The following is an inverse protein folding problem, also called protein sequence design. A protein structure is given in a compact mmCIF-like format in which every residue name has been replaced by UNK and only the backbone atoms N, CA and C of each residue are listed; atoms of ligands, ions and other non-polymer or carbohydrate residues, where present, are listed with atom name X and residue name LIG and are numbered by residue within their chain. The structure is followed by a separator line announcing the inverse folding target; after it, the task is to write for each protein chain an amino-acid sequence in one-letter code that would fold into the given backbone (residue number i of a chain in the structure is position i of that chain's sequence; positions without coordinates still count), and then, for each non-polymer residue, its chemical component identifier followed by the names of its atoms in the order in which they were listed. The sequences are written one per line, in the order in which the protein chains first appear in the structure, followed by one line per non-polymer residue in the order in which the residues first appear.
data_IF_304690199746
#
_entry.id   IF_304690199746
#
_cell.length_a   1.000
_cell.length_b   1.000
_cell.length_c   1.000
_cell.angle_alpha   90.00
_cell.angle_beta   90.00
_cell.angle_gamma   90.00
#
_symmetry.space_group_name_H-M   'P 1'
#
loop_
_entity.id
_entity.type
_entity.pdbx_description
1 polymer ?
#
# COMPACT_ATOMS: atom_id res chain seq x y z
N UNK A 1 -31.85 -63.49 4.74
CA UNK A 1 -31.27 -63.79 6.17
C UNK A 1 -29.61 -63.87 5.89
N UNK A 2 -28.77 -63.44 6.10
CA UNK A 2 -27.38 -63.19 6.12
C UNK A 2 -26.85 -61.98 6.69
N UNK A 3 -26.61 -61.85 8.12
CA UNK A 3 -25.86 -60.75 8.84
C UNK A 3 -24.60 -61.22 8.82
N UNK A 4 -23.75 -59.59 8.42
CA UNK A 4 -22.03 -59.59 8.90
C UNK A 4 -22.17 -58.47 9.44
N UNK A 5 -21.32 -58.64 10.89
CA UNK A 5 -21.25 -57.50 12.06
C UNK A 5 -19.82 -57.33 11.97
N UNK A 6 -19.71 -55.87 11.85
CA UNK A 6 -18.16 -55.21 12.56
C UNK A 6 -16.74 -55.47 11.59
N UNK A 7 -16.40 -54.48 11.11
CA UNK A 7 -15.08 -54.29 11.87
C UNK A 7 -14.82 -52.44 11.48
N UNK A 8 -14.50 -52.02 12.71
CA UNK A 8 -13.93 -50.57 12.88
C UNK A 8 -12.87 -50.39 11.82
N UNK A 9 -13.00 -49.17 11.03
CA UNK A 9 -11.50 -49.05 10.46
C UNK A 9 -11.26 -47.07 11.15
N UNK A 10 -10.56 -46.87 11.62
CA UNK A 10 -10.44 -45.44 12.17
C UNK A 10 -9.58 -45.07 11.29
N UNK A 11 -10.39 -43.92 9.89
CA UNK A 11 -9.63 -43.28 9.22
C UNK A 11 -9.45 -41.95 10.30
N UNK A 12 -7.98 -41.22 10.70
CA UNK A 12 -7.51 -41.16 10.90
C UNK A 12 -7.29 -39.65 9.52
N UNK A 13 -8.41 -38.96 9.39
CA UNK A 13 -8.34 -38.38 8.04
C UNK A 13 -7.04 -37.20 8.54
N UNK A 14 -5.93 -36.84 8.04
CA UNK A 14 -4.82 -36.11 8.60
C UNK A 14 -5.47 -34.99 8.14
N UNK A 15 -5.34 -33.73 9.25
CA UNK A 15 -5.43 -32.32 8.97
C UNK A 15 -4.84 -31.77 7.95
N UNK A 16 -5.35 -32.07 6.79
CA UNK A 16 -4.71 -30.80 5.42
C UNK A 16 -4.99 -29.44 6.10
N UNK A 17 -4.28 -28.98 6.71
CA UNK A 17 -3.45 -27.84 6.45
C UNK A 17 -4.50 -26.84 5.09
N UNK A 18 -5.45 -26.67 5.52
CA UNK A 18 -6.31 -25.81 3.95
C UNK A 18 -4.92 -25.05 3.77
N UNK A 19 -3.94 -25.21 3.02
CA UNK A 19 -3.73 -23.77 2.38
C UNK A 19 -4.54 -23.21 1.28
N UNK A 20 -5.11 -22.29 1.57
CA UNK A 20 -5.96 -21.48 0.97
C UNK A 20 -5.71 -21.53 -0.38
N UNK A 21 -6.59 -21.69 -1.12
CA UNK A 21 -6.11 -21.75 -2.45
C UNK A 21 -5.42 -20.92 -3.04
N UNK A 22 -4.05 -21.03 -3.56
CA UNK A 22 -3.81 -19.46 -4.16
C UNK A 22 -4.65 -19.26 -5.23
N UNK A 23 -5.05 -18.17 -5.28
CA UNK A 23 -5.62 -17.51 -6.32
C UNK A 23 -5.92 -17.46 -7.55
N UNK A 24 -6.28 -17.51 -8.08
CA UNK A 24 -6.10 -17.99 -9.83
C UNK A 24 -5.43 -16.90 -10.95
N UNK A 25 -4.63 -17.24 -11.51
CA UNK A 25 -3.95 -16.26 -12.64
C UNK A 25 -4.64 -15.83 -13.08
N UNK A 26 -4.57 -13.99 -12.49
CA UNK A 26 -5.18 -12.87 -14.04
C UNK A 26 -5.43 -13.20 -14.90
N UNK A 27 -6.81 -12.79 -15.33
CA UNK A 27 -6.45 -12.38 -17.10
C UNK A 27 -5.78 -11.10 -17.47
N UNK A 28 -5.84 -11.07 -18.65
CA UNK A 28 -5.31 -9.60 -19.30
C UNK A 28 -5.58 -8.54 -18.89
N UNK A 29 -7.05 -8.51 -18.98
CA UNK A 29 -8.16 -7.54 -18.73
C UNK A 29 -7.79 -7.24 -17.22
N UNK A 30 -7.82 -8.16 -16.00
CA UNK A 30 -7.65 -8.18 -14.84
C UNK A 30 -6.40 -7.18 -14.48
N UNK A 31 -5.30 -7.62 -14.76
CA UNK A 31 -3.96 -7.86 -14.76
C UNK A 31 -3.61 -6.03 -15.19
N UNK A 32 -4.32 -5.51 -16.46
CA UNK A 32 -4.28 -4.56 -17.10
C UNK A 32 -5.11 -3.08 -15.64
N UNK A 33 -6.28 -3.75 -15.04
CA UNK A 33 -6.82 -3.30 -14.24
C UNK A 33 -6.11 -3.02 -12.84
N UNK A 34 -5.76 -3.67 -12.39
CA UNK A 34 -4.36 -3.96 -11.24
C UNK A 34 -3.90 -2.90 -11.70
N UNK A 35 -2.73 -3.01 -12.42
CA UNK A 35 -1.80 -2.13 -12.28
C UNK A 35 -2.42 -0.87 -13.24
N UNK A 36 -3.03 -0.71 -13.60
CA UNK A 36 -3.81 1.05 -13.51
C UNK A 36 -4.12 1.26 -12.49
N UNK A 37 -4.66 0.61 -11.59
CA UNK A 37 -5.55 0.64 -10.09
C UNK A 37 -4.35 1.13 -9.05
N UNK A 38 -2.95 0.47 -9.02
CA UNK A 38 -1.75 0.40 -8.68
C UNK A 38 -0.77 1.74 -8.98
N UNK A 39 -1.19 2.03 -10.05
CA UNK A 39 -0.32 3.35 -10.34
C UNK A 39 -0.16 4.55 -9.63
N UNK A 40 -1.16 5.12 -9.13
CA UNK A 40 -0.96 6.37 -8.50
C UNK A 40 -0.42 5.72 -7.26
N UNK A 41 -0.44 4.37 -6.52
CA UNK A 41 0.58 4.17 -4.96
C UNK A 41 2.17 3.90 -5.45
N UNK A 42 2.55 3.66 -6.42
CA UNK A 42 3.66 3.17 -7.28
C UNK A 42 4.03 5.29 -7.13
N UNK A 43 3.54 5.52 -7.49
CA UNK A 43 4.06 7.20 -8.17
C UNK A 43 4.21 7.91 -6.28
N UNK A 44 2.79 7.26 -5.40
CA UNK A 44 2.93 7.99 -4.05
C UNK A 44 5.36 7.21 -3.51
N UNK A 45 4.48 5.81 -3.49
CA UNK A 45 6.22 5.24 -3.04
C UNK A 45 7.43 5.87 -3.59
N UNK A 46 7.21 6.18 -4.70
CA UNK A 46 8.14 6.89 -5.63
C UNK A 46 8.39 8.36 -4.94
N UNK A 47 7.48 8.73 -4.96
CA UNK A 47 8.06 10.52 -3.97
C UNK A 47 8.16 10.14 -2.79
N UNK A 48 7.95 8.99 -2.18
CA UNK A 48 8.24 8.75 -0.90
C UNK A 48 9.65 8.28 -0.83
N UNK A 49 10.06 7.72 -1.38
CA UNK A 49 11.44 7.11 -1.69
C UNK A 49 12.39 8.25 -2.24
N UNK A 50 12.00 8.89 -3.30
CA UNK A 50 12.88 10.34 -3.20
C UNK A 50 12.93 11.55 -2.38
N UNK A 51 11.57 11.91 -1.65
CA UNK A 51 11.66 12.50 -0.27
C UNK A 51 12.78 12.62 0.68
N UNK A 52 12.71 11.04 1.08
CA UNK A 52 13.83 10.26 2.01
C UNK A 52 15.36 10.01 1.37
N UNK A 53 14.75 10.44 0.39
CA UNK A 53 16.50 10.04 -0.40
C UNK A 53 17.21 11.32 -0.19
N UNK A 54 16.65 12.80 -0.70
CA UNK A 54 16.38 14.07 0.14
C UNK A 54 16.82 14.60 1.21
N UNK A 55 16.53 13.80 2.27
CA UNK A 55 16.66 14.01 3.93
C UNK A 55 15.27 14.75 4.37
N UNK A 56 14.25 14.42 3.69
CA UNK A 56 13.15 15.07 4.75
C UNK A 56 12.35 13.59 4.64
N UNK A 57 12.21 13.27 5.96
CA UNK A 57 10.99 12.16 6.14
C UNK A 57 9.68 13.57 6.12
N UNK A 58 8.68 12.58 4.78
CA UNK A 58 6.91 13.67 5.38
C UNK A 58 6.63 13.09 6.69
N UNK A 59 6.58 14.66 6.82
CA UNK A 59 5.82 14.75 8.04
C UNK A 59 4.18 14.46 7.71
N UNK A 60 3.79 14.05 6.33
CA UNK A 60 2.95 13.47 5.57
C UNK A 60 2.99 12.32 5.33
N UNK A 61 3.69 10.95 6.09
CA UNK A 61 3.59 9.83 6.29
C UNK A 61 2.30 9.46 6.48
N UNK A 62 1.44 10.13 6.41
CA UNK A 62 -0.30 9.99 6.21
C UNK A 62 -0.90 9.24 5.37
N UNK A 63 -1.45 8.14 5.18
CA UNK A 63 -2.01 7.41 4.03
C UNK A 63 -2.58 8.26 3.50
N UNK A 64 -2.65 8.53 1.92
CA UNK A 64 -4.10 9.20 1.49
C UNK A 64 -4.34 10.33 1.47
N UNK A 65 -3.66 11.68 1.92
CA UNK A 65 -4.00 13.09 1.28
C UNK A 65 -5.25 13.61 2.16
N UNK A 66 -4.84 12.88 3.68
CA UNK A 66 -5.48 13.88 4.91
C UNK A 66 -4.47 15.14 5.27
N UNK A 67 -4.71 15.92 4.30
CA UNK A 67 -3.98 17.41 4.82
C UNK A 67 -4.11 17.82 6.31
N UNK A 68 -3.24 17.61 6.72
CA UNK A 68 -3.17 18.44 7.96
C UNK A 68 -4.24 19.79 8.34
N UNK A 69 -5.50 19.52 8.01
CA UNK A 69 -6.07 20.65 8.17
C UNK A 69 -7.01 20.60 9.77
N UNK A 70 -6.90 19.67 10.91
CA UNK A 70 -6.94 20.24 12.37
C UNK A 70 -6.03 19.39 13.01
N UNK A 71 -5.12 20.19 13.80
CA UNK A 71 -4.15 19.61 14.64
C UNK A 71 -4.80 19.38 15.85
N UNK A 72 -6.24 19.23 15.72
CA UNK A 72 -7.03 19.12 17.57
C UNK A 72 -7.47 17.74 17.51
N UNK A 73 -7.42 16.48 16.64
CA UNK A 73 -8.16 15.28 16.60
C UNK A 73 -6.79 13.84 16.57
N UNK A 74 -5.01 14.70 16.85
CA UNK A 74 -4.14 13.75 16.27
C UNK A 74 -3.59 14.17 17.53
N UNK A 75 -2.94 12.56 18.31
CA UNK A 75 -2.53 12.85 19.50
C UNK A 75 -0.85 12.37 19.17
N UNK A 76 0.14 13.23 19.47
CA UNK A 76 1.68 12.40 19.44
C UNK A 76 1.97 12.10 20.83
N UNK A 77 2.30 10.73 21.22
CA UNK A 77 2.95 10.31 22.32
C UNK A 77 4.18 9.81 21.93
N UNK A 78 5.11 9.50 23.11
CA UNK A 78 6.10 8.53 23.14
C UNK A 78 7.65 9.37 23.18
N UNK A 79 8.75 8.62 23.05
CA UNK A 79 9.93 9.50 22.94
C UNK A 79 10.28 10.28 21.67
N UNK A 80 10.28 11.26 22.00
CA UNK A 80 10.58 12.72 20.48
C UNK A 80 12.10 12.46 20.77
N UNK A 81 13.10 12.48 21.10
CA UNK A 81 14.45 12.49 21.22
C UNK A 81 15.33 12.19 20.32
N UNK A 82 16.20 12.78 19.46
CA UNK A 82 17.17 12.55 18.37
C UNK A 82 18.67 12.68 18.49
N UNK A 83 18.65 11.49 19.00
CA UNK A 83 20.28 11.85 20.00
C UNK A 83 21.66 12.19 18.47
N UNK A 84 21.22 11.45 17.42
CA UNK A 84 22.33 11.07 16.64
C UNK A 84 21.85 12.22 15.37
N UNK A 85 20.78 13.04 15.58
CA UNK A 85 20.46 14.08 14.97
C UNK A 85 19.76 14.21 13.66
N UNK A 86 19.75 12.68 12.82
CA UNK A 86 19.64 12.09 11.99
C UNK A 86 17.44 13.04 11.46
N UNK A 87 16.96 13.33 12.27
CA UNK A 87 15.46 14.15 11.76
C UNK A 87 14.44 13.11 12.23
N UNK A 88 14.68 11.68 12.42
CA UNK A 88 14.41 10.55 13.28
C UNK A 88 13.84 10.89 14.62
N UNK A 89 12.67 10.83 15.14
CA UNK A 89 12.44 10.58 16.86
C UNK A 89 13.12 9.07 17.14
N UNK A 90 13.49 8.74 18.07
CA UNK A 90 13.59 7.65 18.77
C UNK A 90 12.27 6.45 18.92
N UNK A 91 11.17 6.61 18.94
CA UNK A 91 9.51 5.77 19.05
C UNK A 91 8.93 7.05 19.40
N UNK A 92 8.30 7.41 18.22
CA UNK A 92 6.94 8.30 18.58
C UNK A 92 5.23 7.26 17.54
N UNK A 93 4.16 7.73 18.27
CA UNK A 93 2.91 7.42 18.11
C UNK A 93 2.01 8.13 17.88
N UNK A 94 1.91 8.32 16.87
CA UNK A 94 0.59 9.34 16.69
C UNK A 94 -0.67 8.55 16.30
N UNK A 95 -1.80 8.95 17.08
CA UNK A 95 -3.64 8.56 17.88
C UNK A 95 -3.98 9.60 16.52
N UNK A 96 -4.80 9.14 15.47
CA UNK A 96 -6.07 9.73 14.68
C UNK A 96 -7.35 9.58 15.75
N UNK A 97 -7.69 10.47 15.75
CA UNK A 97 -9.42 10.75 15.87
C UNK A 97 -10.30 11.19 15.66
N UNK A 98 -10.35 11.60 14.55
CA UNK A 98 -10.49 12.43 13.60
C UNK A 98 -12.30 12.49 13.20
N UNK A 99 -13.06 13.57 12.86
CA UNK A 99 -14.42 13.41 12.72
C UNK A 99 -14.44 14.83 12.67
N UNK A 100 -14.85 14.73 10.38
CA UNK A 100 -14.77 16.19 9.58
C UNK A 100 -16.43 15.75 9.38
N UNK A 101 -17.53 16.38 9.92
CA UNK A 101 -19.19 16.42 9.66
C UNK A 101 -19.72 14.74 9.38
N UNK A 102 -19.58 13.71 8.34
CA UNK A 102 -20.13 12.52 8.31
C UNK A 102 -19.08 11.66 8.07
N UNK A 103 -17.89 12.41 7.95
CA UNK A 103 -16.63 11.48 7.64
C UNK A 103 -15.44 10.90 9.17
N UNK A 104 -15.03 10.41 9.07
CA UNK A 104 -14.11 9.95 10.19
C UNK A 104 -12.89 9.32 9.77
N UNK A 105 -11.73 9.47 10.46
CA UNK A 105 -10.50 9.16 10.62
C UNK A 105 -10.02 8.30 12.14
N UNK A 106 -9.90 7.13 12.12
CA UNK A 106 -9.34 6.69 13.53
C UNK A 106 -8.25 5.96 13.11
N UNK A 107 -7.48 5.83 14.13
CA UNK A 107 -6.16 4.58 14.17
C UNK A 107 -4.83 5.29 14.60
N UNK A 108 -3.81 4.10 14.64
CA UNK A 108 -2.52 4.37 14.65
C UNK A 108 -1.33 4.62 13.92
N UNK A 109 -0.39 5.50 13.96
CA UNK A 109 0.74 5.10 13.20
C UNK A 109 2.04 5.46 13.98
N UNK A 110 3.55 4.43 14.13
CA UNK A 110 4.29 4.41 14.78
C UNK A 110 5.58 4.53 13.66
N UNK A 111 6.19 5.35 14.41
CA UNK A 111 7.20 5.83 13.55
C UNK A 111 8.34 5.82 14.89
N UNK A 112 9.53 5.09 14.82
CA UNK A 112 10.51 4.32 15.08
C UNK A 112 11.74 4.64 14.25
N UNK A 113 12.93 5.23 14.90
CA UNK A 113 14.11 5.04 14.53
C UNK A 113 14.98 3.56 15.31
N UNK A 114 15.67 3.12 14.35
CA UNK A 114 15.70 1.56 14.18
C UNK A 114 17.41 2.01 15.65
N UNK A 115 18.03 2.91 15.69
CA UNK A 115 18.99 3.24 16.57
C UNK A 115 19.36 4.24 16.49
N UNK A 116 19.02 5.22 17.70
CA UNK A 116 18.89 6.15 17.98
C UNK A 116 20.40 7.09 18.28
N UNK A 117 21.29 6.38 18.19
CA UNK A 117 22.81 6.76 18.28
C UNK A 117 23.65 6.28 16.67
N UNK A 118 22.98 5.91 15.87
CA UNK A 118 23.19 5.83 14.80
C UNK A 118 22.59 6.18 13.35
N UNK A 119 22.91 7.77 13.00
CA UNK A 119 21.95 8.14 11.45
C UNK A 119 22.04 7.73 10.68
N UNK A 120 22.67 6.53 10.36
CA UNK A 120 22.44 5.51 8.95
C UNK A 120 21.77 4.22 9.48
N UNK A 121 21.41 3.63 10.70
CA UNK A 121 20.15 2.77 11.05
C UNK A 121 19.26 2.85 10.31
N UNK A 122 18.35 4.30 10.23
CA UNK A 122 16.82 4.25 9.43
C UNK A 122 16.07 4.33 10.54
N UNK A 123 14.71 3.62 10.08
CA UNK A 123 13.74 3.65 10.79
C UNK A 123 12.60 2.55 10.03
N UNK A 124 11.87 2.48 11.09
CA UNK A 124 10.32 1.62 11.09
C UNK A 124 9.50 2.61 10.63
N UNK A 125 8.12 2.97 10.08
CA UNK A 125 6.91 3.23 10.31
C UNK A 125 5.57 2.31 10.02
N UNK A 126 4.65 1.99 11.10
CA UNK A 126 3.77 1.35 11.25
C UNK A 126 2.05 2.12 11.17
N UNK A 127 1.46 1.43 10.15
CA UNK A 127 -0.32 1.91 10.61
C UNK A 127 -1.18 0.83 10.39
N UNK A 128 -2.04 1.06 11.12
CA UNK A 128 -3.20 0.79 11.35
C UNK A 128 -4.28 1.92 11.68
N UNK A 129 -5.27 1.97 10.25
CA UNK A 129 -6.45 3.32 9.84
C UNK A 129 -7.07 2.88 9.63
N UNK A 130 -8.74 3.34 10.19
CA UNK A 130 -9.71 3.08 9.80
C UNK A 130 -10.35 4.40 9.06
N UNK A 131 -11.02 4.54 7.78
CA UNK A 131 -11.76 5.49 7.34
C UNK A 131 -13.01 5.42 7.36
N UNK A 132 -14.00 6.10 7.32
CA UNK A 132 -15.34 5.87 7.14
C UNK A 132 -16.02 7.21 6.53
N UNK A 133 -16.27 7.11 5.18
CA UNK A 133 -16.37 8.54 4.21
C UNK A 133 -18.29 8.17 4.02
N UNK A 134 -18.54 9.50 4.24
CA UNK A 134 -20.38 8.91 4.05
C UNK A 134 -20.65 10.52 3.56
N UNK A 135 -20.88 10.50 2.11
CA UNK A 135 -22.18 10.90 1.29
C UNK A 135 -23.31 11.37 0.89
N UNK A 136 -24.18 12.43 0.64
CA UNK A 136 -25.47 12.41 0.66
C UNK A 136 -25.68 13.23 -0.36
N UNK A 137 -26.71 13.30 -1.26
CA UNK A 137 -26.98 14.21 -2.38
C UNK A 137 -28.30 13.80 -2.63
N UNK A 138 -29.23 14.52 -3.63
CA UNK A 138 -30.26 14.41 -3.98
C UNK A 138 -30.54 12.84 -4.78
N UNK A 139 -29.25 12.64 -5.29
CA UNK A 139 -29.05 11.05 -5.92
C UNK A 139 -29.37 9.86 -5.18
N UNK A 140 -28.37 9.71 -3.82
CA UNK A 140 -28.96 9.02 -2.77
C UNK A 140 -27.93 9.24 -1.85
N UNK A 141 -27.47 7.75 -1.06
CA UNK A 141 -26.47 8.34 0.20
C UNK A 141 -25.53 6.98 -0.37
N UNK A 142 -24.30 7.74 0.16
CA UNK A 142 -23.41 6.36 -0.07
C UNK A 142 -22.34 6.76 1.28
N UNK A 143 -22.04 4.99 1.57
CA UNK A 143 -20.72 5.33 3.18
C UNK A 143 -20.00 4.54 1.86
N UNK A 144 -18.69 4.82 2.15
CA UNK A 144 -17.28 4.07 1.90
C UNK A 144 -16.67 3.57 3.61
N UNK A 145 -16.58 2.49 3.93
CA UNK A 145 -15.47 2.38 4.83
C UNK A 145 -13.95 1.49 4.16
N UNK A 146 -12.96 1.82 5.04
CA UNK A 146 -11.47 1.41 4.69
C UNK A 146 -10.65 1.45 5.74
N UNK A 147 -10.33 0.10 5.51
CA UNK A 147 -9.32 -0.23 6.74
C UNK A 147 -7.52 -0.62 6.12
N UNK A 148 -7.04 -0.09 6.67
CA UNK A 148 -5.47 0.29 6.39
C UNK A 148 -4.31 -0.24 7.19
N UNK A 149 -3.64 -1.50 6.92
CA UNK A 149 -2.93 -1.95 7.56
C UNK A 149 -1.38 -1.41 6.87
N UNK A 150 -0.12 -1.12 7.41
CA UNK A 150 1.15 -1.20 6.42
C UNK A 150 2.23 -1.32 7.94
N UNK A 151 3.28 -1.40 6.50
CA UNK A 151 4.69 -1.04 7.25
C UNK A 151 5.35 -0.77 6.66
N UNK A 152 6.57 0.30 6.84
CA UNK A 152 7.52 0.66 5.62
C UNK A 152 9.14 0.13 6.62
N UNK A 153 9.94 -0.20 6.32
CA UNK A 153 11.62 -0.46 7.01
C UNK A 153 12.04 0.60 5.65
N UNK A 154 13.26 1.16 5.97
CA UNK A 154 14.04 2.07 5.32
C UNK A 154 15.51 1.78 6.08
N UNK A 155 16.36 1.68 5.61
CA UNK A 155 17.60 1.95 5.62
C UNK A 155 18.63 2.86 4.63
N UNK A 156 19.24 3.48 5.21
CA UNK A 156 20.07 4.53 4.25
C UNK A 156 21.20 4.09 3.69
N UNK A 157 21.47 3.97 2.76
CA UNK A 157 23.34 3.23 1.55
C UNK A 157 24.79 3.74 2.15
N UNK A 158 25.45 3.47 2.08
CA UNK A 158 27.03 3.93 1.94
C UNK A 158 26.57 4.86 0.75
N UNK A 159 26.57 4.59 -0.56
CA UNK A 159 26.42 5.24 -1.48
C UNK A 159 25.41 6.36 -1.95
N UNK A 160 24.83 7.00 -0.63
CA UNK A 160 23.91 7.85 -0.99
C UNK A 160 22.44 7.55 -0.84
N UNK A 161 22.30 6.25 -1.29
CA UNK A 161 21.24 5.48 -1.82
C UNK A 161 20.16 5.04 -0.48
N UNK A 162 18.96 4.50 -0.56
CA UNK A 162 18.28 3.89 0.10
C UNK A 162 17.72 2.58 -0.32
N UNK A 163 17.62 1.38 1.13
CA UNK A 163 17.07 0.18 0.57
C UNK A 163 15.24 0.79 1.36
N UNK A 164 14.32 0.12 0.63
CA UNK A 164 13.03 0.53 1.65
C UNK A 164 11.84 -0.48 1.18
N UNK A 165 11.65 -1.62 2.01
CA UNK A 165 10.46 -2.35 2.23
C UNK A 165 9.16 -1.43 2.68
N UNK A 166 7.83 -1.92 1.79
CA UNK A 166 6.85 -1.34 1.76
C UNK A 166 5.57 -2.25 1.91
N UNK A 167 5.18 -2.22 2.94
CA UNK A 167 3.67 -3.55 2.92
C UNK A 167 2.70 -2.98 3.48
N UNK A 168 1.40 -3.52 2.98
CA UNK A 168 0.16 -2.72 3.16
C UNK A 168 -1.27 -3.74 2.75
N UNK A 169 -2.09 -3.69 3.64
CA UNK A 169 -3.14 -4.16 3.02
C UNK A 169 -4.11 -3.25 3.30
N UNK A 170 -5.57 -3.48 2.84
CA UNK A 170 -6.43 -2.47 2.18
C UNK A 170 -7.72 -3.21 2.33
N UNK A 171 -8.45 -3.11 3.45
CA UNK A 171 -9.79 -3.59 3.08
C UNK A 171 -11.00 -2.37 3.24
N UNK A 172 -11.70 -2.73 1.79
CA UNK A 172 -12.63 -1.66 1.37
C UNK A 172 -13.63 -1.85 1.30
N UNK A 173 -14.72 -1.49 2.18
CA UNK A 173 -16.13 -1.70 1.57
C UNK A 173 -17.21 -0.58 0.95
N UNK A 174 -18.12 -0.49 0.23
CA UNK A 174 -19.11 0.83 -0.06
C UNK A 174 -20.33 0.13 0.21
N UNK A 175 -21.26 0.64 0.66
CA UNK A 175 -22.60 0.39 0.74
C UNK A 175 -23.55 1.68 -0.02
N UNK A 176 -24.73 1.88 -0.47
CA UNK A 176 -25.32 2.83 -0.55
C UNK A 176 -26.44 2.78 -1.90
N UNK A 177 -26.95 4.10 -2.39
CA UNK A 177 -27.59 4.10 -3.38
C UNK A 177 -27.33 5.43 -4.12
N UNK A 178 -27.09 5.27 -5.46
CA UNK A 178 -27.15 6.28 -6.68
C UNK A 178 -28.39 6.46 -7.77
N UNK A 179 -28.70 7.66 -7.79
CA UNK A 179 -29.72 7.23 -9.02
C UNK A 179 -30.64 5.73 -9.13
N UNK A 180 -31.30 5.08 -7.42
CA UNK A 180 -32.08 4.45 -7.66
C UNK A 180 -31.29 3.04 -7.84
N UNK A 181 -29.66 3.02 -7.82
CA UNK A 181 -29.23 1.61 -8.00
C UNK A 181 -28.75 1.41 -6.93
N UNK A 182 -28.78 0.06 -6.10
CA UNK A 182 -28.42 -0.38 -4.95
C UNK A 182 -26.41 0.12 -5.23
N UNK A 183 -25.56 0.30 -4.67
CA UNK A 183 -24.27 -0.12 -4.70
C UNK A 183 -23.73 -0.32 -3.49
N UNK A 184 -23.16 -1.60 -3.74
CA UNK A 184 -22.73 -2.76 -2.30
C UNK A 184 -21.22 -3.26 -3.01
N UNK A 185 -20.22 -2.97 -3.19
CA UNK A 185 -18.69 -3.08 -3.18
C UNK A 185 -17.71 -3.57 -1.96
N UNK A 186 -16.76 -4.96 -1.68
CA UNK A 186 -16.16 -5.11 -0.93
C UNK A 186 -15.10 -5.41 -1.73
N UNK A 187 -13.92 -5.21 -1.48
CA UNK A 187 -12.91 -5.04 -1.55
C UNK A 187 -11.18 -5.45 -1.06
N UNK A 188 -10.56 -6.29 -1.07
CA UNK A 188 -9.15 -6.41 -0.48
C UNK A 188 -8.17 -6.65 -1.49
N UNK A 189 -7.25 -5.94 -0.67
CA UNK A 189 -5.28 -5.46 -1.88
C UNK A 189 -4.76 -5.63 -0.95
N UNK A 190 -3.57 -6.20 -1.08
CA UNK A 190 -2.36 -6.41 -0.58
C UNK A 190 -1.61 -6.02 -1.64
N UNK A 191 -0.56 -5.70 -1.01
CA UNK A 191 0.90 -5.00 -1.75
C UNK A 191 1.90 -5.28 -0.92
N UNK A 192 3.08 -5.87 -1.66
CA UNK A 192 4.23 -5.74 -0.56
C UNK A 192 5.46 -5.34 -1.94
N UNK A 193 6.30 -4.21 -1.55
CA UNK A 193 7.06 -3.89 -2.02
C UNK A 193 8.65 -3.85 -1.58
N UNK A 194 9.73 -4.01 -2.31
CA UNK A 194 10.74 -3.93 -2.17
C UNK A 194 11.92 -2.94 -2.94
N UNK A 195 12.14 -1.89 -2.93
CA UNK A 195 13.17 -0.93 -3.35
C UNK A 195 14.32 -0.82 -2.99
N UNK A 196 15.41 -0.14 -4.10
CA UNK A 196 16.50 0.50 -3.41
C UNK A 196 17.28 1.81 -5.29
N UNK A 197 17.04 2.83 -4.09
CA UNK A 197 17.10 3.90 -4.86
C UNK A 197 19.12 4.46 -5.46
N UNK A 198 19.00 4.75 -6.23
CA UNK A 198 20.50 5.28 -6.38
C UNK A 198 20.05 6.93 -6.84
N UNK A 199 20.83 7.79 -6.05
CA UNK A 199 20.95 8.60 -6.60
C UNK A 199 21.83 9.47 -7.55
N UNK A 200 21.08 10.05 -8.23
CA UNK A 200 22.10 10.59 -9.95
C UNK A 200 22.08 12.04 -9.89
N UNK A 201 22.71 12.45 -10.85
CA UNK A 201 22.77 14.38 -11.58
C UNK A 201 21.47 14.78 -11.65
N UNK A 202 20.54 13.71 -12.06
CA UNK A 202 18.85 14.74 -12.47
C UNK A 202 17.76 14.22 -11.66
N UNK A 203 17.87 12.79 -10.40
CA UNK A 203 17.58 12.50 -9.34
C UNK A 203 17.56 11.19 -8.62
N UNK A 204 16.66 10.38 -9.13
CA UNK A 204 17.20 8.96 -8.62
C UNK A 204 16.61 8.04 -9.31
N UNK A 205 17.49 7.01 -9.32
CA UNK A 205 17.08 5.93 -9.87
C UNK A 205 16.33 4.89 -8.63
N UNK A 206 15.26 4.44 -9.29
CA UNK A 206 14.77 3.20 -8.34
C UNK A 206 14.67 1.96 -9.24
N UNK A 207 14.70 1.05 -8.21
CA UNK A 207 14.64 -0.65 -8.75
C UNK A 207 13.62 -0.99 -7.65
N UNK A 208 12.60 -1.57 -8.12
CA UNK A 208 11.54 -2.15 -7.63
C UNK A 208 10.81 -3.58 -8.03
N UNK A 209 10.30 -4.09 -6.90
CA UNK A 209 9.63 -5.84 -7.07
C UNK A 209 8.86 -5.80 -6.06
N UNK A 210 8.09 -6.52 -6.20
CA UNK A 210 6.86 -6.72 -5.16
C UNK A 210 5.77 -7.92 -5.73
N UNK A 211 4.74 -7.70 -4.50
CA UNK A 211 3.76 -8.64 -5.03
C UNK A 211 2.64 -7.97 -4.55
N UNK A 212 1.22 -7.99 -5.59
CA UNK A 212 -0.16 -7.48 -5.03
C UNK A 212 -1.22 -8.69 -5.16
N UNK A 213 -1.95 -8.59 -4.03
CA UNK A 213 -2.99 -9.87 -4.14
C UNK A 213 -4.52 -8.98 -4.25
N UNK A 214 -5.44 -8.90 -5.16
CA UNK A 214 -7.26 -8.71 -4.62
C UNK A 214 -7.69 -9.56 -4.58
N UNK A 215 -8.75 -8.80 -4.04
CA UNK A 215 -10.32 -9.31 -4.56
C UNK A 215 -11.38 -7.96 -4.26
N UNK A 216 -12.35 -8.78 -5.15
CA UNK A 216 -13.17 -7.81 -5.36
C UNK A 216 -15.00 -8.30 -5.52
N UNK A 217 -15.87 -7.91 -5.05
CA UNK A 217 -17.20 -8.37 -5.11
C UNK A 217 -18.07 -7.04 -5.34
N UNK A 218 -18.84 -6.90 -6.70
CA UNK A 218 -19.47 -5.82 -6.96
C UNK A 218 -20.69 -6.50 -7.83
N UNK A 219 -21.79 -7.06 -7.51
CA UNK A 219 -23.16 -6.97 -7.70
C UNK A 219 -23.15 -8.31 -9.29
N UNK A 220 -22.47 -9.34 -8.37
CA UNK A 220 -22.32 -10.35 -9.48
C UNK A 220 -21.34 -10.94 -9.98
N UNK A 221 -20.23 -9.68 -10.20
CA UNK A 221 -19.15 -9.56 -10.69
C UNK A 221 -17.68 -9.56 -9.41
N UNK A 222 -17.12 -11.08 -9.45
CA UNK A 222 -16.08 -10.92 -8.50
C UNK A 222 -15.08 -11.20 -9.30
N UNK A 223 -13.91 -10.72 -8.67
CA UNK A 223 -12.57 -10.88 -9.26
C UNK A 223 -11.61 -11.35 -7.69
N UNK A 224 -10.88 -12.30 -8.09
CA UNK A 224 -9.90 -12.39 -6.91
C UNK A 224 -8.09 -12.93 -7.80
N UNK A 225 -7.22 -12.75 -7.26
CA UNK A 225 -6.19 -13.06 -8.16
C UNK A 225 -4.90 -11.80 -7.54
N UNK A 226 -3.61 -12.60 -7.81
CA UNK A 226 -2.42 -12.06 -7.21
C UNK A 226 -1.38 -11.68 -8.57
N UNK A 227 -0.77 -11.08 -8.46
CA UNK A 227 0.29 -10.35 -9.66
C UNK A 227 1.71 -10.15 -8.83
N UNK A 228 3.00 -10.71 -9.49
CA UNK A 228 4.12 -9.96 -9.39
C UNK A 228 3.99 -8.71 -10.24
N UNK A 229 5.32 -7.99 -9.77
CA UNK A 229 5.31 -6.74 -10.49
C UNK A 229 7.04 -6.16 -10.10
N UNK A 230 7.60 -5.94 -11.42
CA UNK A 230 9.18 -5.69 -10.95
C UNK A 230 8.88 -4.22 -12.23
N UNK A 231 10.02 -3.61 -11.74
CA UNK A 231 10.41 -2.14 -12.33
C UNK A 231 11.52 -1.45 -11.98
N UNK A 232 11.94 -1.06 -13.10
CA UNK A 232 13.20 -0.03 -13.16
C UNK A 232 12.61 1.60 -13.94
N UNK A 233 13.18 2.70 -12.64
CA UNK A 233 11.98 4.15 -12.83
C UNK A 233 13.28 4.89 -12.79
N UNK A 234 13.06 5.79 -12.90
CA UNK A 234 13.83 7.35 -12.64
C UNK A 234 12.80 8.18 -12.14
N UNK A 235 13.28 8.91 -11.06
CA UNK A 235 12.48 9.99 -10.80
C UNK A 235 13.04 11.34 -11.02
N UNK A 236 12.56 12.40 -11.50
CA UNK A 236 13.28 13.67 -11.38
C UNK A 236 12.58 14.95 -10.62
N UNK A 237 13.33 15.10 -9.72
CA UNK A 237 13.22 16.29 -8.49
C UNK A 237 13.17 17.56 -9.30
N UNK A 238 12.62 18.00 -10.47
CA UNK A 238 12.60 18.77 -11.25
C UNK A 238 13.56 19.24 -12.39
N UNK A 239 14.61 19.01 -11.98
CA UNK A 239 15.60 19.19 -13.32
C UNK A 239 15.28 19.71 -14.57
N UNK A 240 13.89 18.93 -14.88
CA UNK A 240 13.61 19.15 -16.45
C UNK A 240 12.44 19.33 -16.56
N UNK A 241 11.98 20.30 -15.61
CA UNK A 241 10.33 20.51 -15.56
C UNK A 241 9.10 19.63 -15.07
N UNK A 242 9.87 18.71 -14.66
CA UNK A 242 9.21 17.01 -14.06
C UNK A 242 9.27 16.94 -12.50
N UNK A 243 8.20 17.15 -11.96
CA UNK A 243 8.51 16.38 -10.78
C UNK A 243 7.54 15.00 -10.63
N UNK A 244 8.26 13.85 -10.74
CA UNK A 244 8.06 12.69 -10.68
C UNK A 244 8.36 11.58 -11.44
N UNK A 245 8.25 10.92 -11.61
CA UNK A 245 8.48 9.22 -12.85
C UNK A 245 8.94 10.39 -14.28
N UNK A 246 9.51 10.08 -14.87
CA UNK A 246 10.18 10.63 -15.83
C UNK A 246 10.27 9.63 -16.77
N UNK A 247 10.78 8.59 -16.66
CA UNK A 247 11.32 7.58 -17.57
C UNK A 247 11.60 6.17 -16.84
N UNK A 248 11.40 4.58 -17.51
CA UNK A 248 11.34 3.37 -17.40
C UNK A 248 10.19 2.87 -17.30
N UNK A 249 10.36 1.25 -16.72
CA UNK A 249 8.71 0.77 -16.79
C UNK A 249 8.96 -0.33 -15.56
N UNK A 250 7.57 -0.68 -15.74
CA UNK A 250 6.88 -1.64 -14.45
C UNK A 250 6.09 -2.61 -14.92
N UNK A 251 6.99 -3.96 -14.98
CA UNK A 251 5.85 -4.96 -15.77
C UNK A 251 5.22 -5.79 -14.64
N UNK A 252 3.89 -6.26 -14.45
CA UNK A 252 3.37 -6.89 -14.01
C UNK A 252 2.73 -8.10 -14.50
N UNK A 253 2.78 -9.45 -13.70
CA UNK A 253 2.69 -10.73 -14.02
C UNK A 253 1.89 -11.42 -13.46
N UNK A 254 0.85 -11.93 -14.24
CA UNK A 254 0.27 -13.22 -13.38
C UNK A 254 -0.09 -14.50 -14.45
N UNK A 255 0.46 -15.19 -14.35
CA UNK A 255 0.53 -16.92 -14.68
C UNK A 255 1.15 -16.01 -16.32
N UNK A 256 0.84 -16.81 -16.94
CA UNK A 256 1.74 -16.46 -18.35
C UNK A 256 0.94 -15.19 -18.79
N UNK A 257 0.18 -14.74 -18.23
CA UNK A 257 -0.23 -12.79 -18.64
C UNK A 257 0.56 -11.80 -18.30
N UNK A 258 1.15 -10.65 -18.87
CA UNK A 258 2.22 -9.79 -19.17
C UNK A 258 1.69 -8.50 -19.17
N UNK A 259 1.53 -7.50 -18.22
CA UNK A 259 1.22 -5.83 -18.90
C UNK A 259 2.68 -5.02 -17.98
N UNK A 260 2.86 -4.50 -19.16
CA UNK A 260 4.36 -3.23 -18.70
C UNK A 260 3.53 -1.88 -19.00
N UNK A 261 3.83 -1.12 -17.79
CA UNK A 261 3.58 0.09 -17.75
C UNK A 261 4.96 0.93 -18.39
N UNK A 262 4.70 1.56 -19.06
CA UNK A 262 5.98 2.74 -20.01
C UNK A 262 6.20 3.89 -19.26
N UNK A 263 7.06 4.32 -18.81
CA UNK A 263 6.82 5.97 -18.53
C UNK A 263 7.95 6.82 -19.49
N UNK A 264 7.85 7.63 -20.02
CA UNK A 264 8.66 8.70 -20.98
C UNK A 264 8.32 10.06 -20.83
N UNK A 265 8.74 10.71 -19.93
CA UNK A 265 8.51 12.03 -19.75
C UNK A 265 7.71 11.83 -18.64
N UNK A 266 7.00 13.28 -17.75
CA UNK A 266 6.01 13.20 -16.77
C UNK A 266 4.77 12.40 -17.02
N UNK A 267 4.64 11.54 -18.34
CA UNK A 267 3.67 11.02 -18.46
C UNK A 267 3.38 9.89 -19.05
N UNK A 268 2.44 9.16 -18.51
CA UNK A 268 2.55 7.73 -18.53
C UNK A 268 1.64 7.46 -19.95
N UNK A 269 2.88 6.73 -21.05
CA UNK A 269 2.42 5.75 -22.27
C UNK A 269 2.06 4.40 -21.93
N UNK A 270 0.99 4.45 -22.37
CA UNK A 270 0.29 2.98 -22.31
C UNK A 270 0.61 2.24 -23.33
#
# INVERSE_FOLDING_TARGET
MKKYCVLLGLMVSLVACRQDPTPPPMSQAELKGMATSMTPQVQQMANLAATLQFGGLPMSLMPMGIQKQEDSCIVTTGNTADTDKDGIPSNVTYTYNCTFGSNEVKGTAVLKDKNDADAKSGATYTIDMNLKMSASDQQGNFTLTQAIKGSMDYTPKANGGIKFEYRTSNKISATGTHNNQTVNYTGEYSYNLNSETTPDATGVKLVFSGDASGSSNQQGHSFSGSTTFSGDVHYSNGHNGCYGIDSGSITFKSGNNTYTLNYTGCNITQ
#
